data_IF_261457874505
#
_entry.id   IF_261457874505
#
_cell.length_a   1.000
_cell.length_b   1.000
_cell.length_c   1.000
_cell.angle_alpha   90.00
_cell.angle_beta   90.00
_cell.angle_gamma   90.00
#
_symmetry.space_group_name_H-M   'P 1'
#
loop_
_entity.id
_entity.type
_entity.pdbx_description
1 polymer ?
#
# COMPACT_ATOMS: atom_id res chain seq x y z
N UNK A 1 16.60 2.42 19.21
CA UNK A 1 15.74 1.61 18.53
C UNK A 1 14.25 0.88 18.50
N UNK A 2 13.12 1.68 18.41
CA UNK A 2 12.21 0.31 18.31
C UNK A 2 12.26 -0.88 17.73
N UNK A 3 12.01 -1.37 18.68
CA UNK A 3 11.64 -3.09 18.08
C UNK A 3 10.05 -3.48 17.35
N UNK A 4 10.26 -2.34 16.42
CA UNK A 4 8.78 -2.67 15.80
C UNK A 4 8.20 -3.45 14.62
N UNK A 5 9.42 -4.36 14.64
CA UNK A 5 9.37 -5.45 13.11
C UNK A 5 8.78 -6.46 13.86
N UNK A 6 7.46 -6.98 13.23
CA UNK A 6 6.42 -8.44 14.04
C UNK A 6 6.69 -9.27 13.22
N UNK A 7 7.76 -9.74 12.27
CA UNK A 7 7.70 -11.04 11.28
C UNK A 7 7.22 -12.36 12.24
N UNK A 8 7.35 -12.32 13.13
CA UNK A 8 6.84 -13.63 13.48
C UNK A 8 5.25 -13.46 14.10
N UNK A 9 4.26 -12.62 13.86
CA UNK A 9 3.07 -12.30 14.81
C UNK A 9 2.35 -13.74 13.63
N UNK A 10 1.36 -14.39 14.42
CA UNK A 10 0.52 -15.09 13.94
C UNK A 10 -0.71 -14.41 13.88
N UNK A 11 -1.40 -14.03 12.09
CA UNK A 11 -2.69 -14.16 11.95
C UNK A 11 -3.44 -14.73 11.73
N UNK A 12 -4.60 -14.71 12.68
CA UNK A 12 -5.96 -15.31 12.71
C UNK A 12 -7.29 -14.91 12.30
N UNK A 13 -7.31 -13.84 12.77
CA UNK A 13 -8.51 -13.13 12.41
C UNK A 13 -8.59 -11.53 11.62
N UNK A 14 -10.09 -10.76 11.30
CA UNK A 14 -9.42 -9.91 11.00
C UNK A 14 -8.50 -8.67 11.63
N UNK A 15 -9.07 -8.66 12.87
CA UNK A 15 -8.80 -7.85 14.28
C UNK A 15 -7.11 -7.83 14.84
N UNK A 16 -6.47 -9.12 13.99
CA UNK A 16 -5.20 -9.39 14.15
C UNK A 16 -4.67 -8.47 12.55
N UNK A 17 -5.11 -8.14 11.48
CA UNK A 17 -4.50 -7.92 10.11
C UNK A 17 -4.95 -6.11 10.20
N UNK A 18 -6.24 -6.13 10.51
CA UNK A 18 -6.78 -4.63 10.95
C UNK A 18 -5.16 -3.69 11.77
N UNK A 19 -4.81 -2.37 11.26
CA UNK A 19 -3.97 -1.99 12.61
C UNK A 19 -2.33 -2.22 11.92
N UNK A 20 -2.19 -3.33 10.61
CA UNK A 20 -0.57 -3.65 10.57
C UNK A 20 -0.35 -3.44 9.30
N UNK A 21 0.54 -2.29 9.60
CA UNK A 21 1.51 -1.57 8.35
C UNK A 21 2.63 -2.44 7.79
N UNK A 22 2.33 -2.46 6.50
CA UNK A 22 3.64 -3.60 5.71
C UNK A 22 4.49 -3.02 4.87
N UNK A 23 5.90 -3.75 4.87
CA UNK A 23 6.54 -3.39 3.36
C UNK A 23 6.72 -4.18 2.93
N UNK A 24 6.41 -4.34 1.32
CA UNK A 24 6.90 -5.73 0.78
C UNK A 24 7.38 -5.32 -0.92
N UNK A 25 8.06 -6.39 -1.23
CA UNK A 25 9.02 -6.21 -2.26
C UNK A 25 8.18 -7.54 -3.53
N UNK A 26 7.70 -7.26 -4.24
CA UNK A 26 6.96 -7.19 -5.45
C UNK A 26 8.28 -8.44 -6.22
N UNK A 27 7.84 -9.47 -6.88
CA UNK A 27 9.23 -10.30 -7.75
C UNK A 27 9.96 -9.66 -8.57
N UNK A 28 8.56 -8.43 -9.38
CA UNK A 28 9.68 -7.41 -10.05
C UNK A 28 10.72 -6.56 -9.96
N UNK A 29 11.28 -6.49 -8.60
CA UNK A 29 11.13 -5.49 -7.62
C UNK A 29 10.94 -4.27 -7.11
N UNK A 30 9.64 -4.00 -7.18
CA UNK A 30 8.96 -3.06 -7.09
C UNK A 30 8.62 -2.75 -5.66
N UNK A 31 8.83 -2.02 -4.91
CA UNK A 31 8.71 -1.58 -2.97
C UNK A 31 7.93 -0.90 -2.61
N UNK A 32 6.80 -1.26 -2.09
CA UNK A 32 5.60 -0.67 -1.43
C UNK A 32 5.51 -1.13 -0.51
N UNK A 33 4.54 -0.25 0.46
CA UNK A 33 4.79 0.32 1.55
C UNK A 33 3.01 0.75 1.84
N UNK A 34 1.91 -0.24 2.82
CA UNK A 34 0.87 0.24 2.54
C UNK A 34 0.43 -0.46 3.76
N UNK A 35 -0.50 0.12 4.62
CA UNK A 35 -0.97 0.29 5.81
C UNK A 35 -2.86 0.20 5.72
N UNK A 36 -2.94 -1.15 6.93
CA UNK A 36 -4.56 -1.32 7.05
C UNK A 36 -5.50 0.07 8.57
N UNK A 37 -5.58 1.07 8.08
CA UNK A 37 -6.06 1.95 8.67
C UNK A 37 -6.89 1.48 9.46
N UNK A 38 -7.79 1.08 9.13
CA UNK A 38 -9.12 0.70 10.05
C UNK A 38 -10.10 -0.64 8.84
N UNK A 39 -11.34 -0.98 9.31
CA UNK A 39 -11.96 -2.03 8.48
C UNK A 39 -12.25 -1.71 6.92
N UNK A 40 -12.18 -0.10 6.40
CA UNK A 40 -13.06 0.05 5.49
C UNK A 40 -11.89 1.44 4.67
N UNK A 41 -10.57 1.19 5.50
CA UNK A 41 -9.57 2.91 4.65
C UNK A 41 -8.17 2.07 5.16
N UNK A 42 -7.53 2.46 3.78
CA UNK A 42 -5.77 2.08 3.21
C UNK A 42 -5.00 3.38 3.24
N UNK A 43 -4.04 3.13 3.54
CA UNK A 43 -2.65 4.40 3.55
C UNK A 43 -2.12 3.48 2.96
N UNK A 44 -1.45 4.24 1.62
CA UNK A 44 -0.57 3.67 1.17
C UNK A 44 0.73 4.61 0.67
N UNK A 45 1.76 4.18 0.31
CA UNK A 45 3.41 4.65 -0.49
C UNK A 45 4.32 3.72 -0.90
N UNK A 46 4.73 4.34 -2.19
CA UNK A 46 5.28 3.29 -3.33
C UNK A 46 6.84 3.94 -3.10
N UNK A 47 7.60 3.28 -3.01
CA UNK A 47 8.88 3.84 -3.15
C UNK A 47 9.99 3.23 -4.48
N UNK A 48 9.42 2.18 -4.95
CA UNK A 48 10.09 1.49 -6.01
C UNK A 48 8.46 1.43 -7.25
N UNK A 49 9.94 1.77 -8.39
CA UNK A 49 8.72 0.89 -9.53
C UNK A 49 7.86 1.77 -10.36
N UNK A 50 7.13 1.75 -11.34
CA UNK A 50 6.33 2.83 -12.45
C UNK A 50 5.89 4.28 -12.06
N UNK A 51 5.73 3.73 -10.57
CA UNK A 51 5.04 5.06 -10.15
C UNK A 51 6.06 5.79 -8.19
N UNK A 52 7.03 5.45 -8.63
CA UNK A 52 7.82 5.27 -7.30
C UNK A 52 7.45 6.93 -7.20
N UNK A 53 6.96 7.24 -5.96
CA UNK A 53 7.26 8.89 -4.86
C UNK A 53 5.54 9.00 -5.00
N UNK A 54 4.86 8.32 -5.32
CA UNK A 54 2.90 8.60 -5.68
C UNK A 54 2.73 7.89 -3.70
N UNK A 55 2.04 8.83 -3.03
CA UNK A 55 1.31 8.22 -2.00
C UNK A 55 0.12 8.79 -1.37
N UNK A 56 -0.45 8.05 -1.12
CA UNK A 56 -2.12 8.44 -0.96
C UNK A 56 -2.91 8.15 0.77
N UNK A 57 -3.22 8.58 1.00
CA UNK A 57 -4.15 8.34 2.67
C UNK A 57 -5.73 8.39 2.32
N UNK A 58 -6.36 7.45 3.68
CA UNK A 58 -7.56 7.67 3.54
C UNK A 58 -8.69 6.95 1.95
N UNK A 59 -7.88 6.38 1.57
CA UNK A 59 -8.79 5.34 0.54
C UNK A 59 -9.64 4.70 0.91
N UNK A 60 -10.29 4.44 0.59
CA UNK A 60 -11.76 3.82 1.36
C UNK A 60 -11.63 2.18 -0.07
N UNK A 61 -11.79 1.13 0.97
CA UNK A 61 -10.95 0.04 0.21
C UNK A 61 -12.43 -1.00 0.98
N UNK A 62 -12.40 -2.25 0.23
CA UNK A 62 -13.29 -3.38 1.09
C UNK A 62 -12.27 -4.37 1.60
N UNK A 63 -12.25 -4.70 2.70
CA UNK A 63 -11.30 -5.61 3.72
C UNK A 63 -12.07 -6.90 4.14
N UNK A 64 -11.74 -7.81 3.46
CA UNK A 64 -12.03 -9.25 3.85
C UNK A 64 -11.24 -10.21 4.51
N UNK A 65 -11.40 -11.07 5.62
CA UNK A 65 -10.73 -12.57 5.89
C UNK A 65 -11.65 -13.65 4.81
N UNK A 66 -10.91 -14.05 4.07
CA UNK A 66 -11.31 -14.92 3.25
C UNK A 66 -11.41 -16.28 3.88
N UNK A 67 -10.25 -16.63 4.49
CA UNK A 67 -10.13 -17.83 5.60
C UNK A 67 -8.91 -17.17 6.63
N UNK A 68 -8.71 -18.26 7.46
CA UNK A 68 -8.33 -18.35 8.76
C UNK A 68 -6.30 -17.51 8.09
N UNK A 69 -6.44 -16.57 8.24
CA UNK A 69 -5.16 -16.04 8.12
C UNK A 69 -4.74 -15.45 6.60
N UNK A 70 -5.44 -15.04 6.30
CA UNK A 70 -5.52 -14.65 4.71
C UNK A 70 -6.72 -13.66 4.07
N UNK A 71 -5.97 -12.64 3.98
CA UNK A 71 -6.85 -11.06 3.59
C UNK A 71 -6.64 -10.81 2.06
N UNK A 72 -8.39 -10.56 2.26
CA UNK A 72 -8.37 -9.60 0.94
C UNK A 72 -8.25 -7.92 1.26
N UNK A 73 -8.29 -7.55 0.09
CA UNK A 73 -8.32 -6.16 0.16
C UNK A 73 -8.63 -5.29 -1.47
N UNK A 74 -9.30 -5.11 -1.76
CA UNK A 74 -9.88 -4.40 -3.27
C UNK A 74 -10.53 -2.68 -2.81
N UNK A 75 -10.27 -2.05 -4.14
CA UNK A 75 -10.46 -0.92 -4.31
C UNK A 75 -10.25 -0.22 -5.84
N UNK A 76 -10.54 0.67 -6.26
CA UNK A 76 -10.54 1.52 -6.78
C UNK A 76 -10.34 2.87 -6.68
N UNK A 77 -9.48 3.50 -7.32
CA UNK A 77 -8.76 5.27 -7.30
C UNK A 77 -9.40 6.01 -8.27
N UNK A 78 -9.09 7.19 -7.64
CA UNK A 78 -9.36 8.70 -8.48
C UNK A 78 -8.93 8.22 -10.25
N UNK A 79 -7.75 7.70 -9.89
CA UNK A 79 -7.41 7.83 -11.90
C UNK A 79 -7.70 6.88 -12.44
N UNK A 80 -9.10 5.68 -12.37
CA UNK A 80 -9.53 4.61 -12.47
C UNK A 80 -8.71 3.36 -12.46
N UNK A 81 -7.97 3.23 -11.83
CA UNK A 81 -7.17 2.25 -11.39
C UNK A 81 -7.94 1.10 -10.50
N UNK A 82 -7.50 -0.32 -10.58
CA UNK A 82 -8.09 -0.79 -9.75
C UNK A 82 -7.50 -1.98 -8.92
N UNK A 83 -7.56 -2.14 -8.01
CA UNK A 83 -6.39 -2.98 -6.92
C UNK A 83 -7.13 -3.87 -6.68
N UNK A 84 -6.89 -5.50 -6.36
CA UNK A 84 -7.22 -6.67 -5.77
C UNK A 84 -5.58 -6.80 -5.07
N UNK A 85 -5.31 -7.27 -3.44
CA UNK A 85 -4.55 -7.61 -2.89
C UNK A 85 -4.90 -8.39 -2.09
N UNK A 86 -4.12 -9.66 -2.04
CA UNK A 86 -4.52 -11.12 -1.34
C UNK A 86 -3.14 -10.69 -0.46
N UNK A 87 -3.24 -10.84 1.14
CA UNK A 87 -2.39 -10.73 2.14
C UNK A 87 -2.10 -11.94 2.91
N UNK A 88 -0.87 -12.99 2.63
CA UNK A 88 -0.55 -14.20 3.42
C UNK A 88 0.37 -14.02 4.71
N UNK A 89 -0.20 -12.70 5.69
CA UNK A 89 1.23 -12.48 6.60
C UNK A 89 1.95 -13.74 7.13
N UNK A 90 1.63 -14.61 7.78
CA UNK A 90 1.94 -16.06 7.94
C UNK A 90 2.68 -16.71 6.80
N UNK A 91 2.78 -16.37 6.24
CA UNK A 91 4.03 -16.61 5.00
C UNK A 91 4.89 -15.64 4.50
N UNK A 92 4.45 -14.99 4.76
CA UNK A 92 5.46 -13.56 4.36
C UNK A 92 5.22 -13.44 2.89
N UNK A 93 3.99 -13.22 2.29
CA UNK A 93 3.25 -13.38 1.01
C UNK A 93 2.37 -12.49 0.90
N UNK A 94 2.27 -11.34 -0.05
CA UNK A 94 1.43 -10.82 -0.81
C UNK A 94 1.06 -11.22 -2.47
N UNK A 95 0.07 -11.49 -2.79
CA UNK A 95 -0.56 -11.52 -4.11
C UNK A 95 -1.00 -9.83 -4.64
N UNK A 96 -0.63 -9.32 -5.68
CA UNK A 96 -1.38 -7.94 -5.92
C UNK A 96 -1.12 -7.99 -7.45
N UNK A 97 -2.72 -8.22 -7.59
CA UNK A 97 -3.11 -7.51 -9.09
C UNK A 97 -4.19 -6.27 -9.09
N UNK A 98 -2.65 -5.40 -9.92
CA UNK A 98 -3.17 -3.72 -10.60
C UNK A 98 -3.80 -4.09 -11.97
N UNK A 99 -5.01 -3.44 -12.10
CA UNK A 99 -5.25 -3.03 -13.63
C UNK A 99 -5.30 -1.67 -13.71
N UNK A 100 -4.00 -1.13 -14.50
CA UNK A 100 -3.57 0.25 -14.84
C UNK A 100 -4.82 0.70 -16.02
N UNK A 101 -5.34 2.08 -16.51
CA UNK A 101 -5.71 2.38 -17.07
C UNK A 101 -4.49 2.84 -18.48
N UNK A 102 -4.51 2.37 -19.82
CA UNK A 102 -3.40 2.71 -20.25
C UNK A 102 -2.72 4.39 -20.21
N UNK A 103 -3.55 5.67 -20.12
CA UNK A 103 -2.91 6.50 -20.10
C UNK A 103 -1.93 6.59 -18.31
N UNK A 104 -2.20 5.64 -17.57
CA UNK A 104 -1.18 5.56 -16.10
C UNK A 104 -0.02 5.22 -16.75
N UNK A 105 -0.20 4.01 -18.01
CA UNK A 105 1.00 3.57 -18.16
C UNK A 105 2.02 5.27 -19.25
N UNK A 106 1.35 5.46 -19.83
CA UNK A 106 1.52 6.59 -20.94
C UNK A 106 2.06 7.96 -20.13
N UNK A 107 1.68 8.33 -19.23
CA UNK A 107 1.41 8.91 -18.38
C UNK A 107 1.63 9.59 -17.05
N UNK A 108 2.54 8.38 -16.24
CA UNK A 108 2.90 7.70 -14.74
C UNK A 108 3.16 9.22 -14.13
N UNK A 109 3.88 10.03 -14.70
CA UNK A 109 4.30 11.31 -13.89
C UNK A 109 3.00 12.10 -13.38
N UNK A 110 1.93 12.19 -13.73
CA UNK A 110 0.79 12.56 -13.51
C UNK A 110 0.37 12.13 -12.16
N UNK A 111 0.17 10.88 -11.63
CA UNK A 111 0.26 9.81 -10.60
C UNK A 111 1.22 10.39 -9.32
N UNK A 112 2.15 10.41 -9.57
CA UNK A 112 3.44 10.53 -8.75
C UNK A 112 3.20 11.99 -7.98
N UNK A 113 2.55 11.79 -7.43
CA UNK A 113 2.02 12.60 -6.17
C UNK A 113 1.70 12.50 -4.43
N UNK A 114 1.45 13.60 -3.80
CA UNK A 114 0.40 13.12 -3.04
C UNK A 114 -0.99 13.26 -3.71
N UNK A 115 -1.63 11.85 -3.90
CA UNK A 115 -2.85 12.06 -4.65
C UNK A 115 -4.08 13.00 -3.76
N UNK A 116 -4.21 13.28 -2.64
CA UNK A 116 -5.23 13.60 -2.05
C UNK A 116 -5.40 15.20 -2.38
N UNK A 117 -4.34 15.90 -2.62
CA UNK A 117 -4.21 17.06 -2.75
C UNK A 117 -4.39 17.16 -4.61
N UNK A 118 -4.87 16.58 -5.22
CA UNK A 118 -4.86 16.57 -6.58
C UNK A 118 -5.78 15.58 -7.25
N UNK A 119 -7.12 15.06 -6.46
CA UNK A 119 -8.41 14.41 -6.88
C UNK A 119 -8.57 14.71 -8.12
N UNK A 120 -8.90 16.21 -8.44
CA UNK A 120 -9.48 16.67 -9.89
C UNK A 120 -8.84 16.52 -10.46
N UNK A 121 -7.19 16.58 -10.72
CA UNK A 121 -6.61 16.04 -12.01
C UNK A 121 -6.46 14.95 -12.00
N UNK A 122 -6.43 13.83 -11.30
CA UNK A 122 -6.84 12.41 -11.50
C UNK A 122 -8.07 12.21 -12.34
N UNK A 123 -8.84 13.09 -12.34
CA UNK A 123 -10.64 12.70 -12.26
C UNK A 123 -10.73 12.88 -13.93
N UNK A 124 -9.80 14.57 -14.33
CA UNK A 124 -9.43 15.21 -15.67
C UNK A 124 -8.82 14.51 -16.12
N UNK A 125 -7.49 13.77 -15.84
CA UNK A 125 -6.80 12.92 -16.30
C UNK A 125 -7.20 11.41 -17.01
N UNK A 126 -8.30 10.76 -16.30
CA UNK A 126 -9.09 9.98 -16.75
C UNK A 126 -9.74 9.66 -17.61
N UNK A 127 -10.40 10.75 -17.72
CA UNK A 127 -11.45 11.43 -18.85
C UNK A 127 -10.74 11.60 -20.56
N UNK A 128 -9.88 12.47 -20.01
CA UNK A 128 -9.16 12.89 -21.15
C UNK A 128 -8.24 12.10 -22.23
N UNK A 129 -7.61 11.13 -21.63
CA UNK A 129 -6.59 9.94 -21.77
C UNK A 129 -7.14 8.87 -21.91
N UNK A 130 -6.59 7.73 -22.81
CA UNK A 130 -7.40 6.51 -23.29
C UNK A 130 -7.17 5.13 -21.45
N UNK A 131 -8.22 4.59 -22.05
CA UNK A 131 -8.17 3.74 -20.57
C UNK A 131 -8.08 2.43 -20.98
N UNK A 132 -8.22 2.04 -22.70
CA UNK A 132 -7.68 0.56 -22.74
C UNK A 132 -6.94 0.88 -24.02
N UNK A 133 -5.99 -0.38 -24.15
CA UNK A 133 -5.72 -1.64 -23.28
C UNK A 133 -5.70 -1.33 -21.57
N UNK A 134 -6.01 -1.86 -20.66
CA UNK A 134 -5.72 -2.22 -19.38
C UNK A 134 -4.38 -2.84 -19.10
N UNK A 135 -3.45 -2.12 -18.54
CA UNK A 135 -1.85 -2.64 -18.20
C UNK A 135 -2.28 -3.73 -17.54
N UNK A 136 -2.38 -4.63 -17.21
CA UNK A 136 -2.47 -5.60 -16.05
C UNK A 136 -1.18 -6.12 -14.86
N UNK A 137 -0.87 -5.87 -14.05
CA UNK A 137 0.24 -6.53 -13.11
C UNK A 137 -0.29 -7.48 -12.05
N UNK A 138 -0.09 -8.61 -12.25
CA UNK A 138 -0.39 -9.87 -11.28
C UNK A 138 0.92 -10.28 -10.75
N UNK A 139 1.46 -9.47 -9.78
CA UNK A 139 2.14 -10.10 -9.28
C UNK A 139 2.55 -10.62 -7.69
N UNK A 140 3.15 -11.80 -7.42
CA UNK A 140 3.86 -11.89 -5.58
C UNK A 140 4.60 -10.53 -5.40
N UNK A 141 4.38 -10.67 -4.09
CA UNK A 141 5.59 -10.08 -3.64
C UNK A 141 5.85 -10.69 -1.66
N UNK A 142 7.30 -10.64 -1.54
CA UNK A 142 7.27 -10.69 -0.47
C UNK A 142 7.60 -10.06 0.83
N UNK A 143 6.87 -9.95 1.78
CA UNK A 143 6.61 -8.96 3.31
C UNK A 143 8.15 -9.33 3.51
N UNK A 144 8.32 -7.53 3.74
CA UNK A 144 9.62 -7.71 4.60
C UNK A 144 9.94 -6.76 6.11
N UNK A 145 8.74 -6.20 6.15
CA UNK A 145 8.43 -5.58 7.36
C UNK A 145 7.36 -5.71 7.67
N UNK A 146 6.52 -6.05 8.95
CA UNK A 146 5.32 -6.13 9.61
C UNK A 146 5.18 -5.17 10.94
N UNK A 147 4.81 -4.17 11.22
CA UNK A 147 4.38 -3.41 12.52
C UNK A 147 3.14 -3.13 12.58
N UNK A 148 2.83 -3.45 14.20
CA UNK A 148 1.93 -3.19 14.72
C UNK A 148 1.21 -1.27 15.31
N UNK A 149 0.90 -1.07 14.38
CA UNK A 149 0.50 0.35 13.78
C UNK A 149 -0.73 1.06 14.99
N UNK A 150 -1.34 0.20 16.01
CA UNK A 150 -3.04 0.43 16.03
C UNK A 150 -4.05 0.70 14.94
N UNK A 151 -5.18 1.02 14.65
CA UNK A 151 -6.00 1.42 13.87
C UNK A 151 -6.25 2.95 14.02
N UNK A 152 -6.47 3.77 13.17
CA UNK A 152 -6.66 5.29 12.91
C UNK A 152 -5.18 5.91 13.19
N UNK A 153 -4.20 5.48 12.98
CA UNK A 153 -3.13 6.40 13.10
C UNK A 153 -2.58 7.16 12.11
N UNK A 154 -2.86 8.50 11.76
CA UNK A 154 -2.41 9.21 11.07
C UNK A 154 -1.05 9.70 10.55
N UNK A 155 0.11 9.06 11.60
CA UNK A 155 1.44 8.91 11.77
C UNK A 155 1.94 8.13 10.52
N UNK A 156 1.49 6.92 10.47
CA UNK A 156 2.10 5.88 9.97
C UNK A 156 2.40 6.34 8.32
N UNK A 157 1.66 6.34 7.14
CA UNK A 157 1.96 7.53 6.15
C UNK A 157 1.76 8.90 6.36
N UNK A 158 2.51 9.59 6.98
CA UNK A 158 2.31 11.12 6.89
C UNK A 158 2.87 11.93 5.79
N UNK A 159 4.18 11.32 5.44
CA UNK A 159 4.82 12.25 4.40
C UNK A 159 5.40 11.46 3.03
N UNK A 160 5.66 12.15 2.33
CA UNK A 160 6.29 11.73 0.64
C UNK A 160 7.70 10.46 0.81
N UNK A 161 7.74 9.35 0.19
CA UNK A 161 9.13 8.66 0.65
C UNK A 161 10.27 9.50 0.11
N UNK A 162 11.25 8.70 0.73
CA UNK A 162 12.42 9.49 0.61
C UNK A 162 13.72 7.93 0.76
N UNK A 163 14.70 8.45 -0.05
CA UNK A 163 15.54 7.40 -0.02
C UNK A 163 16.41 6.68 1.07
N UNK A 164 15.75 5.58 1.49
CA UNK A 164 16.40 4.87 2.81
C UNK A 164 14.98 4.57 3.71
N UNK A 165 13.75 5.34 3.83
CA UNK A 165 12.96 5.38 4.21
C UNK A 165 12.52 4.07 4.77
N UNK A 166 12.29 2.75 3.91
CA UNK A 166 12.43 1.42 4.18
C UNK A 166 13.23 1.06 5.14
N UNK A 167 14.63 1.54 5.10
CA UNK A 167 14.90 0.78 5.87
C UNK A 167 15.49 1.10 7.47
N UNK A 168 14.99 2.68 7.63
CA UNK A 168 14.99 3.69 8.91
C UNK A 168 13.79 2.92 9.30
N UNK A 169 12.50 2.36 8.63
CA UNK A 169 11.66 1.77 9.29
C UNK A 169 11.74 0.48 9.79
N UNK A 170 12.22 -0.33 8.95
CA UNK A 170 12.79 -1.53 9.57
C UNK A 170 13.72 -1.95 10.49
N UNK A 171 14.59 -0.92 10.23
CA UNK A 171 15.53 -0.76 11.47
C UNK A 171 15.18 0.21 12.99
N UNK A 172 13.77 0.96 12.91
CA UNK A 172 13.32 1.30 14.57
C UNK A 172 13.82 2.65 14.42
N UNK A 173 14.19 3.14 13.41
CA UNK A 173 14.61 4.56 13.22
C UNK A 173 13.85 5.69 12.97
N UNK A 174 12.30 5.46 11.85
CA UNK A 174 11.28 5.81 11.75
C UNK A 174 10.95 6.68 12.72
N UNK A 175 10.29 5.90 13.68
CA UNK A 175 8.83 5.56 14.70
C UNK A 175 9.57 5.16 16.08
N UNK A 176 8.54 6.03 17.22
CA UNK A 176 8.86 5.78 18.35
C UNK A 176 8.23 4.66 18.71
N UNK A 177 8.34 4.28 20.12
CA UNK A 177 7.98 2.85 20.73
C UNK A 177 6.41 3.09 21.03
N UNK A 178 5.54 3.94 20.55
CA UNK A 178 4.36 4.11 19.99
C UNK A 178 3.85 4.43 19.03
N UNK A 179 4.72 4.10 17.95
CA UNK A 179 4.61 4.32 16.75
C UNK A 179 3.95 5.35 16.62
N UNK A 180 4.81 6.66 16.92
CA UNK A 180 4.85 8.04 16.09
C UNK A 180 6.34 8.60 15.62
N UNK A 181 5.85 9.33 14.64
CA UNK A 181 7.57 9.91 14.28
C UNK A 181 8.06 11.02 15.32
#
# INVERSE_FOLDING_TARGET
MAQLNHMNKQFKTLADFLGTHFIYTYDNGWEYEWYAKNDHTVDYRIHGGMVAGRWVKDQEAHIDMLTEGVYKVAWTEPTGTEVALDFVPNEHKLNGTIFFPKWVQEHREITVCFQNEHIDLMHESREKYATYPKLVVPEFATITYMGDAGQDNDEVINEAPYEGMTDDIRNGNFFDQNYRR
#
